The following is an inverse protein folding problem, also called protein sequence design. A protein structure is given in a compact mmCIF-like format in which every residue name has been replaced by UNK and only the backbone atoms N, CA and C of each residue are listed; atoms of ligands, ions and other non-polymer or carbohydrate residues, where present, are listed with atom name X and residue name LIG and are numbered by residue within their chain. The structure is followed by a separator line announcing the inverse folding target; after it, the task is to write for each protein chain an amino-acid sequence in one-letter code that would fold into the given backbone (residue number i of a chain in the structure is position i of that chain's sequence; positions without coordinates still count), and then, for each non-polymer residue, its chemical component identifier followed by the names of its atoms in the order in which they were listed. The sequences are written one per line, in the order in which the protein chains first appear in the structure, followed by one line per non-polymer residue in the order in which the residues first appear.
data_IF_079280524167
#
_entry.id   IF_079280524167
#
_cell.length_a   1.000
_cell.length_b   1.000
_cell.length_c   1.000
_cell.angle_alpha   90.00
_cell.angle_beta   90.00
_cell.angle_gamma   90.00
#
_symmetry.space_group_name_H-M   'P 1'
#
loop_
_entity.id
_entity.type
_entity.pdbx_description
1 polymer ?
#
# COMPACT_ATOMS: atom_id res chain seq x y z
N UNK A 1 9.70 4.10 6.76
CA UNK A 1 8.62 3.06 7.35
C UNK A 1 8.33 1.81 6.63
N UNK A 2 8.45 0.34 7.24
CA UNK A 2 8.01 -0.59 6.61
C UNK A 2 6.19 -0.91 6.23
N UNK A 3 5.99 -1.52 5.27
CA UNK A 3 4.50 -1.43 4.99
C UNK A 3 3.80 -3.27 5.42
N UNK A 4 3.39 -3.63 5.61
CA UNK A 4 2.72 -4.70 5.81
C UNK A 4 1.47 -5.09 4.70
N UNK A 5 1.23 -5.79 3.71
CA UNK A 5 -0.17 -5.87 3.37
C UNK A 5 -0.49 -7.07 3.31
N UNK A 6 -2.13 -7.22 3.84
CA UNK A 6 -2.61 -8.47 4.30
C UNK A 6 -3.55 -8.20 3.25
N UNK A 7 -3.37 -9.60 2.59
CA UNK A 7 -3.53 -9.62 1.47
C UNK A 7 -2.95 -9.96 0.17
N UNK A 8 -2.98 -11.22 -1.00
CA UNK A 8 -2.14 -11.22 -1.76
C UNK A 8 -2.89 -11.57 -2.94
N UNK A 9 -4.01 -10.92 -3.49
CA UNK A 9 -4.98 -11.03 -4.30
C UNK A 9 -4.82 -9.99 -5.81
N UNK A 10 -5.18 -10.25 -6.65
CA UNK A 10 -5.41 -9.48 -7.90
C UNK A 10 -4.71 -7.99 -7.63
N UNK A 11 -5.35 -7.52 -6.71
CA UNK A 11 -5.32 -5.63 -7.01
C UNK A 11 -3.88 -5.34 -5.67
N UNK A 12 -3.13 -6.31 -5.45
CA UNK A 12 -2.09 -6.39 -4.50
C UNK A 12 -0.99 -6.70 -5.78
N UNK A 13 -0.87 -8.01 -6.21
CA UNK A 13 0.23 -9.01 -7.01
C UNK A 13 -0.47 -8.61 -8.01
N UNK A 14 -1.24 -8.76 -9.08
CA UNK A 14 -1.60 -8.78 -10.61
C UNK A 14 -1.98 -9.83 -10.42
N UNK A 15 -2.24 -11.47 -9.43
CA UNK A 15 -2.08 -12.76 -9.66
C UNK A 15 -3.78 -12.92 -9.03
N UNK A 16 -4.19 -13.59 -9.81
CA UNK A 16 -5.46 -14.12 -9.67
C UNK A 16 -5.22 -15.91 -9.55
N UNK A 17 -5.61 -16.76 -9.03
CA UNK A 17 -5.73 -18.01 -8.90
C UNK A 17 -4.55 -19.13 -8.93
N UNK A 18 -3.01 -18.08 -8.81
CA UNK A 18 -2.45 -18.85 -9.02
C UNK A 18 -1.30 -18.24 -10.64
N UNK A 19 -2.39 -17.69 -11.39
CA UNK A 19 -1.86 -17.31 -12.96
C UNK A 19 -1.52 -15.79 -12.98
N UNK A 20 -1.24 -15.13 -13.60
CA UNK A 20 -1.52 -13.77 -14.17
C UNK A 20 -3.03 -13.59 -14.80
N UNK A 21 -3.01 -12.32 -13.86
CA UNK A 21 -4.81 -11.70 -14.44
C UNK A 21 -4.38 -11.00 -15.92
N UNK A 22 -5.69 -11.54 -15.86
CA UNK A 22 -6.54 -10.91 -17.47
C UNK A 22 -7.05 -9.59 -17.30
N UNK A 23 -7.46 -8.99 -16.51
CA UNK A 23 -8.13 -7.64 -15.90
C UNK A 23 -7.42 -6.66 -15.83
N UNK A 24 -7.70 -5.32 -16.22
CA UNK A 24 -7.20 -3.44 -16.15
C UNK A 24 -6.40 -3.51 -14.39
N UNK A 25 -6.22 -4.83 -13.78
CA UNK A 25 -5.35 -4.51 -12.68
C UNK A 25 -4.07 -6.12 -12.98
N UNK A 26 -3.68 -6.39 -14.07
CA UNK A 26 -2.82 -7.67 -14.16
C UNK A 26 -1.91 -7.32 -13.89
N UNK A 27 -1.38 -5.86 -13.13
CA UNK A 27 0.41 -5.66 -13.11
C UNK A 27 0.00 -5.73 -11.58
N UNK A 28 -1.07 -5.68 -10.67
CA UNK A 28 -1.04 -5.39 -9.17
C UNK A 28 -0.55 -3.98 -8.37
N UNK A 29 -1.63 -3.13 -8.39
CA UNK A 29 -1.81 -1.63 -8.99
C UNK A 29 -1.32 -1.33 -6.82
N UNK A 30 -1.27 -2.32 -5.91
CA UNK A 30 -0.59 -1.81 -4.32
C UNK A 30 0.85 -2.22 -4.57
N UNK A 31 1.14 -3.07 -5.22
CA UNK A 31 2.56 -3.68 -5.34
C UNK A 31 3.24 -2.61 -6.26
N UNK A 32 2.86 -2.22 -7.29
CA UNK A 32 3.63 -1.36 -8.22
C UNK A 32 4.02 0.56 -7.17
N UNK A 33 2.75 0.82 -6.27
CA UNK A 33 2.80 1.81 -5.99
C UNK A 33 3.91 2.34 -4.71
N UNK A 34 3.95 0.84 -3.73
CA UNK A 34 4.77 0.55 -2.58
C UNK A 34 6.04 0.14 -3.52
N UNK A 35 6.72 -0.31 -4.38
CA UNK A 35 8.16 -0.22 -4.78
C UNK A 35 8.42 0.74 -5.30
N UNK A 36 7.40 1.71 -6.16
CA UNK A 36 7.90 3.12 -6.29
C UNK A 36 7.89 4.32 -5.42
N UNK A 37 7.21 3.86 -4.12
CA UNK A 37 7.62 4.51 -2.91
C UNK A 37 8.97 4.33 -2.39
N UNK A 38 9.17 3.02 -2.23
CA UNK A 38 10.62 2.81 -1.93
C UNK A 38 11.90 3.31 -2.80
N UNK A 39 11.46 3.71 -4.00
CA UNK A 39 12.81 4.40 -4.51
C UNK A 39 12.64 5.72 -4.37
N UNK A 40 11.56 6.01 -3.63
CA UNK A 40 12.17 7.72 -3.36
C UNK A 40 12.36 7.62 -2.17
N UNK A 41 12.43 6.44 -0.84
CA UNK A 41 12.99 6.43 0.40
C UNK A 41 11.55 6.95 1.37
N UNK A 42 11.00 6.52 0.81
CA UNK A 42 9.31 6.76 1.61
C UNK A 42 9.47 5.15 2.26
N UNK A 43 9.32 4.59 1.83
CA UNK A 43 9.11 3.02 2.10
C UNK A 43 10.01 1.99 2.12
N UNK A 44 10.37 1.07 3.57
CA UNK A 44 11.76 0.57 3.38
C UNK A 44 11.02 -1.07 3.28
N UNK A 45 10.67 -1.75 3.96
CA UNK A 45 10.42 -3.32 3.18
C UNK A 45 9.10 -3.14 3.32
N UNK A 46 8.32 -4.13 2.45
CA UNK A 46 7.28 -4.72 2.20
C UNK A 46 7.32 -5.80 2.36
N UNK A 47 6.38 -6.28 3.59
CA UNK A 47 5.57 -7.51 4.07
C UNK A 47 4.52 -7.83 2.99
N UNK A 48 4.48 -8.99 2.45
CA UNK A 48 2.93 -9.70 1.77
C UNK A 48 2.60 -10.60 3.04
N UNK A 49 1.59 -10.16 3.39
CA UNK A 49 0.91 -11.64 4.30
C UNK A 49 -0.47 -12.11 3.52
N UNK A 50 -0.50 -13.95 3.56
CA UNK A 50 -1.92 -14.50 3.61
C UNK A 50 -1.84 -15.86 4.08
N UNK A 51 -2.84 -16.31 3.93
CA UNK A 51 -3.16 -18.17 4.69
C UNK A 51 -2.20 -18.95 4.03
N UNK A 52 -1.66 -18.46 2.80
CA UNK A 52 -0.40 -19.59 2.42
C UNK A 52 0.26 -19.16 1.59
N UNK A 53 1.55 -19.81 1.22
CA UNK A 53 2.58 -19.05 0.80
C UNK A 53 3.03 -19.61 -0.97
N UNK A 54 1.96 -21.01 -1.28
CA UNK A 54 1.76 -21.46 -2.14
C UNK A 54 2.18 -20.50 -3.35
N UNK A 55 1.45 -19.37 -3.59
CA UNK A 55 1.87 -18.10 -4.05
C UNK A 55 2.71 -17.79 -4.40
N UNK A 56 3.44 -17.30 -3.42
CA UNK A 56 4.57 -15.95 -3.45
C UNK A 56 5.19 -16.25 -4.71
N UNK A 57 5.93 -17.46 -4.80
CA UNK A 57 6.94 -17.73 -5.70
C UNK A 57 6.45 -17.56 -7.50
N UNK A 58 4.98 -17.48 -7.82
CA UNK A 58 4.17 -17.02 -8.88
C UNK A 58 3.98 -15.36 -8.72
N UNK A 59 4.12 -14.68 -7.53
CA UNK A 59 3.64 -13.78 -7.29
C UNK A 59 4.85 -12.88 -7.61
N UNK A 60 6.25 -13.30 -7.05
CA UNK A 60 7.51 -13.01 -6.75
C UNK A 60 8.30 -12.45 -8.97
N UNK A 61 7.95 -13.95 -9.36
CA UNK A 61 7.88 -14.53 -10.83
C UNK A 61 7.18 -12.88 -11.56
N UNK A 62 5.92 -12.79 -11.70
CA UNK A 62 5.26 -12.08 -11.99
C UNK A 62 5.52 -10.47 -11.94
N UNK A 63 6.21 -10.05 -10.52
CA UNK A 63 6.72 -8.43 -10.18
C UNK A 63 7.77 -8.74 -10.84
N UNK A 64 8.85 -9.86 -11.27
CA UNK A 64 9.75 -9.56 -11.90
C UNK A 64 9.17 -9.58 -13.34
N UNK A 65 8.83 -10.01 -14.79
CA UNK A 65 8.32 -10.23 -15.40
C UNK A 65 7.76 -8.85 -15.89
N UNK A 66 6.55 -8.47 -14.92
CA UNK A 66 5.85 -7.40 -15.17
C UNK A 66 6.45 -5.63 -14.62
N UNK A 67 7.04 -6.15 -13.98
CA UNK A 67 7.43 -4.43 -13.12
C UNK A 67 9.19 -4.49 -13.51
N UNK A 68 9.72 -5.66 -12.86
CA UNK A 68 11.21 -4.97 -12.36
C UNK A 68 11.99 -4.81 -14.28
N UNK A 69 12.09 -6.29 -14.97
CA UNK A 69 12.04 -6.01 -16.36
C UNK A 69 11.18 -5.06 -17.09
N UNK A 70 10.16 -4.35 -16.57
CA UNK A 70 9.88 -3.30 -17.38
C UNK A 70 10.46 -1.88 -16.96
N UNK A 71 10.28 -1.92 -15.54
CA UNK A 71 10.90 -0.05 -14.69
C UNK A 71 11.76 -0.07 -14.92
N UNK A 72 12.65 0.76 -14.98
CA UNK A 72 14.13 1.12 -14.94
C UNK A 72 14.72 1.29 -13.41
N UNK A 73 15.02 0.58 -12.85
CA UNK A 73 15.95 0.20 -11.20
C UNK A 73 14.44 0.66 -10.24
N UNK A 74 13.61 -0.76 -10.43
CA UNK A 74 12.17 -0.78 -9.33
C UNK A 74 12.52 -2.02 -8.98
N UNK A 75 12.86 -1.67 -7.80
CA UNK A 75 13.30 -2.87 -6.97
C UNK A 75 11.98 -2.96 -6.47
N UNK A 76 11.77 -4.68 -6.93
CA UNK A 76 10.54 -4.96 -6.09
C UNK A 76 10.61 -6.12 -5.38
N UNK A 77 11.82 -6.59 -4.74
CA UNK A 77 11.75 -7.65 -3.24
C UNK A 77 10.80 -7.28 -2.48
N UNK A 78 9.62 -8.13 -1.60
CA UNK A 78 9.26 -8.19 -0.39
C UNK A 78 9.43 -9.56 -0.07
N UNK A 79 9.43 -9.00 1.49
CA UNK A 79 9.18 -10.87 2.44
C UNK A 79 7.77 -10.88 2.44
N UNK A 80 7.70 -12.06 2.81
CA UNK A 80 6.51 -12.88 2.59
C UNK A 80 6.09 -13.93 3.50
N UNK A 81 4.50 -13.52 3.96
CA UNK A 81 4.27 -14.55 5.39
C UNK A 81 2.78 -15.36 4.78
N UNK A 82 2.94 -16.80 5.52
CA UNK A 82 3.77 -17.57 5.59
C UNK A 82 5.49 -17.74 4.26
N UNK A 83 6.24 -18.02 4.70
CA UNK A 83 7.32 -18.86 3.67
C UNK A 83 6.75 -19.29 2.73
N UNK A 84 7.62 -19.02 1.57
CA UNK A 84 7.01 -20.56 0.83
C UNK A 84 6.47 -21.47 0.52
N UNK A 85 5.62 -21.87 -0.14
CA UNK A 85 5.34 -23.13 0.07
C UNK A 85 4.68 -23.34 1.56
N UNK A 86 4.46 -22.63 2.75
CA UNK A 86 4.11 -22.94 3.49
C UNK A 86 2.02 -22.83 4.17
N UNK A 87 1.46 -22.91 4.60
CA UNK A 87 0.11 -22.58 5.20
C UNK A 87 0.08 -22.76 6.87
N UNK A 88 -0.34 -21.31 7.21
CA UNK A 88 0.34 -21.06 9.01
C UNK A 88 -1.27 -19.69 8.46
N UNK A 89 -2.17 -19.92 9.40
CA UNK A 89 -3.10 -19.22 9.52
C UNK A 89 -3.20 -18.24 10.76
N UNK A 90 -1.61 -18.64 11.63
CA UNK A 90 -1.15 -17.72 12.12
C UNK A 90 -0.17 -16.41 11.56
N UNK A 91 0.16 -16.92 10.74
CA UNK A 91 0.83 -15.82 9.43
C UNK A 91 0.61 -14.34 9.74
N UNK A 92 -0.82 -13.37 9.57
CA UNK A 92 -1.43 -12.78 10.30
C UNK A 92 -0.45 -12.23 11.42
N UNK A 93 -1.13 -12.93 12.47
CA UNK A 93 -0.42 -12.53 13.53
C UNK A 93 1.28 -12.19 13.98
N UNK A 94 1.40 -13.03 13.56
CA UNK A 94 3.19 -13.30 13.45
C UNK A 94 3.90 -11.87 12.92
N UNK A 95 3.77 -11.54 11.34
CA UNK A 95 4.15 -10.49 10.64
C UNK A 95 3.22 -9.21 11.06
N UNK A 96 2.08 -8.69 11.90
CA UNK A 96 1.92 -7.94 12.42
C UNK A 96 2.71 -7.18 13.54
N UNK A 97 3.25 -8.63 14.83
CA UNK A 97 3.98 -8.46 15.36
C UNK A 97 5.25 -8.35 15.03
N UNK A 98 5.70 -8.33 13.99
CA UNK A 98 6.96 -7.85 13.78
C UNK A 98 7.12 -6.64 13.24
N UNK A 99 6.20 -5.49 13.14
CA UNK A 99 6.48 -4.31 13.08
C UNK A 99 6.82 -3.35 14.17
N UNK A 100 7.21 -2.67 13.90
CA UNK A 100 7.30 -1.47 14.83
C UNK A 100 6.72 -0.38 14.76
N UNK A 101 6.73 0.92 16.13
CA UNK A 101 6.08 1.66 16.21
C UNK A 101 6.40 3.15 15.12
N UNK A 102 5.49 3.31 14.10
CA UNK A 102 5.57 4.12 12.77
C UNK A 102 5.65 3.30 11.84
N UNK A 103 5.32 2.13 11.51
CA UNK A 103 4.92 1.25 10.84
C UNK A 103 3.81 1.05 10.14
N UNK A 104 3.26 0.98 8.78
CA UNK A 104 2.04 0.77 7.96
C UNK A 104 1.23 -0.52 8.02
N UNK A 105 0.28 -0.66 7.78
CA UNK A 105 -0.61 -1.56 7.45
C UNK A 105 -2.30 -1.69 6.52
N UNK A 106 -2.15 -2.22 5.13
CA UNK A 106 -2.79 -2.04 4.41
C UNK A 106 -3.28 -3.21 4.16
N UNK A 107 -4.81 -3.26 4.32
CA UNK A 107 -5.89 -4.36 4.46
C UNK A 107 -6.60 -4.42 3.04
N UNK A 108 -6.42 -5.72 2.69
CA UNK A 108 -7.05 -5.93 0.93
C UNK A 108 -7.65 -7.64 0.85
N UNK A 109 -8.48 -7.46 1.66
CA UNK A 109 -9.65 -8.20 1.38
C UNK A 109 -10.18 -9.05 0.42
N UNK A 110 -10.66 -10.66 0.57
CA UNK A 110 -11.68 -10.66 -0.92
C UNK A 110 -13.03 -10.52 -0.66
N UNK A 111 -14.49 -10.23 -1.51
CA UNK A 111 -15.49 -10.22 -1.03
C UNK A 111 -16.28 -10.85 -0.19
N UNK A 112 -16.00 -12.17 -0.11
CA UNK A 112 -16.30 -13.36 0.62
C UNK A 112 -16.42 -12.83 2.57
N UNK A 113 -15.52 -12.16 2.57
CA UNK A 113 -14.70 -11.58 4.01
C UNK A 113 -16.16 -10.21 4.26
N UNK A 114 -17.04 -9.94 3.44
CA UNK A 114 -17.62 -8.88 3.55
C UNK A 114 -18.09 -8.65 5.04
N UNK A 115 -18.91 -9.94 5.27
CA UNK A 115 -20.03 -10.42 6.48
C UNK A 115 -19.40 -10.38 7.34
N UNK A 116 -18.33 -11.03 7.64
CA UNK A 116 -18.00 -11.12 8.88
C UNK A 116 -17.01 -10.15 9.24
N UNK A 117 -16.73 -9.28 8.33
CA UNK A 117 -15.85 -7.84 9.16
C UNK A 117 -17.36 -6.56 8.78
N UNK A 118 -18.59 -6.27 8.30
CA UNK A 118 -19.37 -5.95 8.80
C UNK A 118 -20.03 -6.40 10.46
N UNK A 119 -20.26 -7.69 10.27
CA UNK A 119 -19.99 -7.93 11.42
C UNK A 119 -19.50 -7.78 13.18
N UNK A 120 -18.31 -7.56 13.10
CA UNK A 120 -17.01 -7.10 13.60
C UNK A 120 -17.38 -5.61 14.16
N UNK A 121 -17.61 -5.13 12.74
CA UNK A 121 -17.66 -3.45 12.78
C UNK A 121 -19.12 -3.05 13.91
N UNK A 122 -20.19 -4.03 13.65
CA UNK A 122 -21.83 -3.76 14.07
C UNK A 122 -21.15 -4.37 16.12
N UNK A 123 -20.41 -5.42 16.05
CA UNK A 123 -20.68 -5.75 17.30
C UNK A 123 -19.26 -4.42 18.09
N UNK A 124 -18.32 -3.75 17.85
CA UNK A 124 -17.73 -2.94 18.37
C UNK A 124 -18.35 -1.76 18.07
N UNK A 125 -19.48 -1.50 17.46
CA UNK A 125 -19.98 0.00 17.36
C UNK A 125 -21.10 -0.30 18.84
N UNK A 126 -21.91 -0.79 19.08
CA UNK A 126 -22.43 -1.72 20.43
C UNK A 126 -21.84 -1.57 21.59
N UNK A 127 -20.34 -2.31 21.33
CA UNK A 127 -19.38 -2.02 22.66
C UNK A 127 -18.81 -0.53 22.69
N UNK A 128 -19.22 0.23 21.72
CA UNK A 128 -18.98 1.62 22.26
C UNK A 128 -19.97 2.38 22.78
N UNK A 129 -21.25 2.16 22.21
CA UNK A 129 -22.29 2.78 22.33
C UNK A 129 -22.89 2.46 23.79
N UNK A 130 -22.45 1.27 24.60
CA UNK A 130 -22.81 0.77 25.29
C UNK A 130 -21.38 1.06 26.93
N UNK A 131 -20.35 1.94 26.14
CA UNK A 131 -19.71 2.36 27.11
C UNK A 131 -18.35 1.47 27.55
N UNK A 132 -18.41 0.31 27.06
CA UNK A 132 -17.85 -1.19 27.15
C UNK A 132 -16.45 -0.76 26.41
N UNK A 133 -15.96 0.14 25.13
CA UNK A 133 -15.02 0.04 24.23
C UNK A 133 -14.98 1.35 24.07
N UNK A 134 -14.05 2.15 23.46
CA UNK A 134 -13.17 3.24 23.08
C UNK A 134 -13.19 2.74 21.18
N UNK A 135 -13.58 3.75 20.34
CA UNK A 135 -12.22 4.27 19.33
C UNK A 135 -11.48 3.02 18.91
N UNK A 136 -10.42 3.86 19.99
CA UNK A 136 -8.85 3.12 19.77
C UNK A 136 -8.79 1.72 20.25
N UNK A 137 -9.75 1.07 20.61
CA UNK A 137 -9.48 -0.04 21.22
C UNK A 137 -10.20 -0.83 19.75
N UNK A 138 -10.36 -0.47 18.98
CA UNK A 138 -10.48 -1.48 17.42
C UNK A 138 -9.74 -0.94 17.04
N UNK A 139 -8.29 0.12 17.01
CA UNK A 139 -7.39 0.79 15.85
C UNK A 139 -6.86 -1.00 15.73
N UNK A 140 -6.53 -0.95 14.24
CA UNK A 140 -5.32 -2.14 14.14
C UNK A 140 -6.61 -3.72 14.17
N UNK A 141 -7.28 -3.68 14.42
CA UNK A 141 -8.11 -4.82 14.39
C UNK A 141 -9.76 -4.51 13.96
N UNK A 142 -10.17 -3.48 13.61
CA UNK A 142 -10.96 -3.28 12.46
C UNK A 142 -10.52 -2.08 11.78
N UNK A 143 -10.67 -1.94 10.32
CA UNK A 143 -10.68 -0.52 9.64
C UNK A 143 -11.74 0.48 10.27
N UNK A 144 -10.66 1.28 10.80
CA UNK A 144 -11.72 2.54 11.41
C UNK A 144 -11.87 3.52 10.64
N UNK A 145 -12.65 4.49 10.69
CA UNK A 145 -12.88 5.91 9.78
C UNK A 145 -11.40 6.43 8.98
N UNK A 146 -10.60 6.68 10.30
CA UNK A 146 -9.51 7.20 10.57
C UNK A 146 -8.71 6.44 9.31
N UNK A 147 -8.50 4.95 9.95
CA UNK A 147 -7.72 4.51 8.93
C UNK A 147 -8.08 4.33 7.96
N UNK A 148 -9.41 3.86 7.14
CA UNK A 148 -9.83 4.01 6.06
C UNK A 148 -9.53 5.17 5.19
N UNK A 149 -9.55 6.42 6.09
CA UNK A 149 -9.66 7.46 4.55
C UNK A 149 -8.12 7.70 4.47
N UNK A 150 -6.81 7.10 4.69
CA UNK A 150 -5.58 7.37 4.27
C UNK A 150 -5.79 6.03 3.11
N UNK A 151 -6.07 4.95 3.22
CA UNK A 151 -6.81 4.13 2.01
C UNK A 151 -7.35 4.61 1.34
N UNK A 152 -8.23 5.14 1.23
CA UNK A 152 -9.35 5.98 0.07
C UNK A 152 -8.12 7.13 -0.29
N UNK A 153 -7.74 7.15 0.22
CA UNK A 153 -6.33 8.77 -0.50
C UNK A 153 -5.50 8.31 -1.52
N UNK A 154 -5.01 6.66 -0.72
CA UNK A 154 -4.26 5.75 -1.33
C UNK A 154 -4.63 5.31 -3.32
N UNK A 155 -5.79 4.69 -2.46
CA UNK A 155 -6.75 4.21 -3.65
C UNK A 155 -7.52 5.00 -4.89
N UNK A 156 -7.79 6.55 -4.31
CA UNK A 156 -7.87 7.59 -5.11
C UNK A 156 -6.73 7.53 -6.17
N UNK A 157 -5.66 8.32 -5.35
CA UNK A 157 -4.64 8.65 -6.14
C UNK A 157 -3.82 7.43 -6.82
N UNK A 158 -4.01 6.14 -6.79
CA UNK A 158 -4.17 5.20 -7.69
C UNK A 158 -5.09 4.98 -9.24
N UNK A 159 -6.27 5.69 -8.61
CA UNK A 159 -7.25 5.55 -10.12
C UNK A 159 -6.91 6.69 -10.61
N UNK A 160 -6.70 7.99 -10.16
CA UNK A 160 -5.82 9.75 -10.40
C UNK A 160 -4.83 9.18 -11.86
N UNK A 161 -3.61 8.10 -10.83
CA UNK A 161 -2.68 7.95 -11.97
C UNK A 161 -3.14 7.23 -13.13
N UNK A 162 -4.21 6.55 -13.14
CA UNK A 162 -4.47 5.83 -14.37
C UNK A 162 -5.23 6.42 -15.23
N UNK A 163 -6.04 7.04 -14.51
CA UNK A 163 -7.01 8.19 -15.59
C UNK A 163 -5.91 9.07 -16.42
N UNK A 164 -4.65 9.45 -16.30
CA UNK A 164 -3.71 10.72 -16.21
C UNK A 164 -2.71 9.88 -16.73
N UNK A 165 -2.47 8.61 -17.68
CA UNK A 165 -1.18 7.98 -18.26
C UNK A 165 -0.26 7.48 -17.16
N UNK A 166 -0.99 7.30 -16.17
CA UNK A 166 0.16 6.72 -15.01
C UNK A 166 1.22 7.80 -14.26
N UNK A 167 0.70 8.82 -14.26
CA UNK A 167 1.34 10.19 -13.90
C UNK A 167 1.32 10.64 -12.21
N UNK A 168 2.39 10.75 -11.88
CA UNK A 168 2.48 10.50 -10.10
C UNK A 168 1.44 11.48 -9.69
N UNK A 169 1.37 10.81 -8.26
CA UNK A 169 0.41 11.82 -7.88
C UNK A 169 0.94 11.74 -6.58
N UNK A 170 0.92 13.28 -6.12
CA UNK A 170 1.36 14.17 -4.93
C UNK A 170 0.14 13.80 -3.71
N UNK A 171 0.67 13.43 -2.64
CA UNK A 171 -0.82 13.77 -1.49
C UNK A 171 0.02 15.12 -0.60
N UNK A 172 -1.01 16.05 -0.23
CA UNK A 172 -0.74 17.32 0.31
C UNK A 172 -1.18 17.07 1.87
N UNK A 173 -0.60 17.36 2.31
CA UNK A 173 -0.51 17.47 4.41
C UNK A 173 -0.48 18.47 4.98
N UNK A 174 -1.12 19.04 6.16
CA UNK A 174 -1.70 19.85 6.55
C UNK A 174 -0.02 20.26 7.19
N UNK A 175 0.60 19.14 8.03
CA UNK A 175 1.95 19.22 8.45
C UNK A 175 2.63 18.27 7.87
N UNK A 176 4.26 17.90 8.84
CA UNK A 176 4.74 16.37 8.52
C UNK A 176 4.55 15.53 9.14
N UNK A 177 3.81 16.05 10.73
CA UNK A 177 3.38 14.65 11.38
C UNK A 177 1.53 14.40 11.39
N UNK A 178 1.16 15.55 10.11
CA UNK A 178 -0.40 15.18 9.64
C UNK A 178 -0.23 13.47 9.00
N UNK A 179 -1.00 12.54 9.58
CA UNK A 179 -1.27 11.14 8.98
C UNK A 179 -2.29 11.62 7.79
N UNK A 180 -3.44 12.66 7.73
CA UNK A 180 -4.59 12.85 6.88
C UNK A 180 -4.30 13.76 5.66
N UNK A 181 -4.25 13.15 4.90
CA UNK A 181 -4.15 14.08 3.43
C UNK A 181 -5.25 15.09 3.34
N UNK A 182 -4.95 16.15 3.26
CA UNK A 182 -5.79 17.57 2.67
C UNK A 182 -5.44 17.76 1.17
N UNK A 183 -5.16 17.06 0.04
CA UNK A 183 -5.44 17.12 -1.45
C UNK A 183 -4.14 16.28 -1.73
N UNK A 184 -4.94 16.38 -3.05
CA UNK A 184 -3.81 15.45 -4.38
C UNK A 184 -3.62 16.57 -5.12
N UNK A 185 -2.23 16.52 -5.79
CA UNK A 185 -2.03 17.03 -7.10
C UNK A 185 -0.96 16.19 -7.74
N UNK A 186 -1.30 15.97 -9.52
CA UNK A 186 -1.05 15.20 -10.70
C UNK A 186 -0.02 15.86 -11.05
N UNK A 187 1.56 14.99 -10.97
CA UNK A 187 2.56 15.53 -11.37
C UNK A 187 2.89 15.47 -12.75
N UNK A 188 2.95 16.21 -13.50
CA UNK A 188 3.21 16.86 -14.79
C UNK A 188 4.73 16.44 -15.48
N UNK A 189 5.03 16.43 -15.77
CA UNK A 189 6.56 15.96 -15.78
C UNK A 189 7.15 17.29 -16.79
N UNK A 190 6.13 17.78 -17.53
CA UNK A 190 6.41 18.85 -18.54
C UNK A 190 6.79 20.20 -17.93
N UNK A 191 6.29 20.68 -16.76
CA UNK A 191 6.68 21.88 -15.82
C UNK A 191 8.00 22.37 -15.34
N UNK A 192 8.56 21.21 -14.93
CA UNK A 192 9.75 21.25 -14.04
C UNK A 192 11.05 21.77 -15.03
N UNK A 193 11.05 21.78 -16.58
CA UNK A 193 11.83 22.47 -16.82
C UNK A 193 12.27 23.60 -17.63
N UNK A 194 11.07 24.46 -16.68
CA UNK A 194 11.40 26.04 -17.26
C UNK A 194 11.90 26.84 -15.65
N UNK A 195 12.92 26.17 -14.72
CA UNK A 195 13.11 27.46 -13.80
C UNK A 195 14.56 27.50 -14.91
N UNK A 196 14.68 28.96 -14.42
CA UNK A 196 16.39 29.33 -14.72
C UNK A 196 17.29 29.38 -13.81
N UNK A 197 18.24 28.61 -14.34
CA UNK A 197 19.76 28.31 -13.75
C UNK A 197 19.65 29.92 -13.15
N UNK A 198 19.56 30.34 -11.80
CA UNK A 198 20.58 31.68 -11.20
C UNK A 198 21.74 31.44 -11.38
N UNK A 199 22.66 33.16 -12.48
CA UNK A 199 23.84 32.94 -12.49
C UNK A 199 24.08 33.50 -11.28
N UNK A 200 25.51 32.95 -10.44
CA UNK A 200 26.14 33.14 -9.50
C UNK A 200 27.02 34.43 -10.06
N UNK A 201 26.77 35.34 -9.30
CA UNK A 201 27.76 36.19 -9.19
C UNK A 201 28.83 36.25 -8.63
N UNK A 202 29.67 36.10 -9.37
CA UNK A 202 31.06 36.35 -9.32
C UNK A 202 31.33 38.30 -8.67
N UNK A 203 31.72 38.60 -7.65
CA UNK A 203 32.18 39.81 -7.19
C UNK A 203 33.61 39.53 -5.89
N UNK A 204 34.69 39.72 -6.34
CA UNK A 204 36.11 39.25 -6.12
C UNK A 204 37.00 40.18 -6.74
N UNK A 205 37.17 41.06 -5.39
CA UNK A 205 38.13 42.28 -5.54
C UNK A 205 38.10 43.21 -6.78
#
# INVERSE_FOLDING_TARGET
MDILVIGTGEYVTGVTGGTASTSDKAIGVVGICLFHLRTRGKVGRILLVGRSGMRFPTIRQHFTDHMALVYRNLDVEMETWPEDHEYDETACRQSLASLEPGNAVIVVTPDDTHFSVALEAIDAARAITEGRATLEDFDGSLPTAAGALQGTAILEAGRRSLDNDNLPVTFLYESQQSLTPIGMEINDRSAVAARPRRRGSESGD
#
